data_IF_768805566785
#
_entry.id   IF_768805566785
#
_cell.length_a   1.000
_cell.length_b   1.000
_cell.length_c   1.000
_cell.angle_alpha   90.00
_cell.angle_beta   90.00
_cell.angle_gamma   90.00
#
_symmetry.space_group_name_H-M   'P 1'
#
loop_
_entity.id
_entity.type
_entity.pdbx_description
1 polymer ?
#
# COMPACT_ATOMS: atom_id res chain seq x y z
N UNK A 1 -19.58 23.24 31.56
CA UNK A 1 -19.02 22.08 31.62
C UNK A 1 -18.47 21.64 30.23
N UNK A 2 -17.42 22.12 29.30
CA UNK A 2 -16.82 22.52 28.23
C UNK A 2 -15.92 21.12 28.18
N UNK A 3 -16.16 19.69 28.42
CA UNK A 3 -15.24 18.57 27.62
C UNK A 3 -14.08 18.92 26.75
N UNK A 4 -12.85 19.13 27.42
CA UNK A 4 -11.45 19.40 26.97
C UNK A 4 -11.11 17.73 25.58
N UNK A 5 -12.42 17.59 24.62
CA UNK A 5 -11.90 16.79 23.55
C UNK A 5 -11.19 17.37 22.51
N UNK A 6 -10.30 18.25 22.63
CA UNK A 6 -9.69 18.82 21.63
C UNK A 6 -8.05 18.36 21.95
N UNK A 7 -7.34 17.45 22.62
CA UNK A 7 -6.12 17.72 22.99
C UNK A 7 -6.34 15.88 23.00
N UNK A 8 -6.19 14.81 22.44
CA UNK A 8 -5.85 13.66 22.64
C UNK A 8 -5.03 13.79 20.53
N UNK A 9 -5.19 14.69 20.49
CA UNK A 9 -3.63 14.49 19.34
C UNK A 9 -2.51 13.09 20.34
N UNK A 10 -2.56 12.06 19.63
CA UNK A 10 -1.80 11.02 20.32
C UNK A 10 -0.46 12.01 19.59
N UNK A 11 0.29 12.36 20.40
CA UNK A 11 1.79 13.21 20.10
C UNK A 11 2.68 11.82 19.80
N UNK A 12 3.22 11.06 18.41
CA UNK A 12 3.46 10.37 17.74
C UNK A 12 4.55 10.28 18.92
N UNK A 13 5.27 9.49 19.11
CA UNK A 13 6.12 9.19 19.76
C UNK A 13 7.42 8.94 19.04
N UNK A 14 8.69 9.79 19.09
CA UNK A 14 9.56 10.11 18.14
C UNK A 14 10.52 8.72 17.54
N UNK A 15 9.82 7.42 18.26
CA UNK A 15 10.17 6.00 17.97
C UNK A 15 9.38 5.72 16.64
N UNK A 16 7.70 5.87 16.64
CA UNK A 16 6.71 6.19 15.95
C UNK A 16 6.98 7.13 14.66
N UNK A 17 7.52 8.30 14.54
CA UNK A 17 8.28 8.63 13.58
C UNK A 17 9.45 8.41 12.85
N UNK A 18 10.02 7.65 13.60
CA UNK A 18 11.20 7.57 12.95
C UNK A 18 11.16 6.19 12.38
N UNK A 19 10.18 5.04 12.85
CA UNK A 19 9.74 3.94 12.05
C UNK A 19 9.50 4.31 10.77
N UNK A 20 8.38 5.22 10.74
CA UNK A 20 7.78 5.38 9.75
C UNK A 20 8.48 5.41 8.68
N UNK A 21 9.95 6.83 8.38
CA UNK A 21 10.63 7.06 7.80
C UNK A 21 11.53 5.75 7.63
N UNK A 22 12.14 5.06 8.54
CA UNK A 22 12.76 4.12 7.86
C UNK A 22 12.31 2.63 6.68
N UNK A 23 10.75 2.50 6.86
CA UNK A 23 9.85 1.71 6.35
C UNK A 23 9.78 2.35 5.24
N UNK A 24 9.57 3.93 5.15
CA UNK A 24 9.23 4.57 3.94
C UNK A 24 11.07 4.42 2.86
N UNK A 25 12.20 4.29 3.85
CA UNK A 25 12.95 4.45 2.86
C UNK A 25 13.54 2.69 2.53
N UNK A 26 12.81 1.62 3.18
CA UNK A 26 12.91 0.21 2.75
C UNK A 26 11.41 -0.27 1.46
N UNK A 27 10.66 0.26 1.49
CA UNK A 27 9.68 0.76 0.64
C UNK A 27 9.97 1.64 -1.02
N UNK A 28 10.84 2.47 -0.56
CA UNK A 28 11.35 3.18 -1.55
C UNK A 28 12.99 2.59 -2.77
N UNK A 29 13.38 2.02 -1.38
CA UNK A 29 14.38 0.89 -2.27
C UNK A 29 14.33 -0.26 -2.50
N UNK A 30 13.33 -0.58 -2.16
CA UNK A 30 12.45 -1.80 -2.74
C UNK A 30 11.95 -1.55 -4.43
N UNK A 31 11.12 -0.58 -4.28
CA UNK A 31 11.11 0.25 -5.43
C UNK A 31 11.82 0.10 -6.77
N UNK A 32 12.73 0.97 -6.15
CA UNK A 32 13.92 1.55 -7.17
C UNK A 32 14.58 0.47 -7.46
N UNK A 33 15.23 -0.59 -6.90
CA UNK A 33 15.61 -2.08 -7.64
C UNK A 33 14.79 -2.67 -8.25
N UNK A 34 13.34 -2.73 -7.98
CA UNK A 34 13.00 -3.35 -8.59
C UNK A 34 12.93 -2.45 -10.43
N UNK A 35 12.49 -1.55 -10.28
CA UNK A 35 13.12 -0.51 -11.13
C UNK A 35 14.31 -0.80 -11.96
N UNK A 36 15.42 -0.99 -11.08
CA UNK A 36 16.72 -0.82 -11.85
C UNK A 36 17.33 -2.45 -12.62
N UNK A 37 16.70 -3.11 -11.68
CA UNK A 37 17.19 -4.79 -12.01
C UNK A 37 16.09 -5.41 -13.07
N UNK A 38 14.83 -4.88 -13.24
CA UNK A 38 13.62 -5.76 -13.98
C UNK A 38 13.16 -4.94 -15.02
N UNK A 39 12.60 -3.43 -14.60
CA UNK A 39 12.12 -3.02 -15.83
C UNK A 39 12.87 -2.12 -16.20
N UNK A 40 13.65 -1.28 -15.82
CA UNK A 40 14.33 -0.49 -17.12
C UNK A 40 15.08 -1.30 -17.92
N UNK A 41 15.61 -2.22 -17.60
CA UNK A 41 16.85 -2.81 -18.60
C UNK A 41 15.79 -3.33 -20.07
N UNK A 42 14.53 -3.86 -19.73
CA UNK A 42 13.54 -4.70 -20.65
C UNK A 42 13.19 -3.17 -21.47
N UNK A 43 13.63 -1.91 -21.21
CA UNK A 43 12.43 -0.99 -22.06
C UNK A 43 11.10 -0.96 -21.42
N UNK A 44 10.84 -1.02 -19.74
CA UNK A 44 8.67 -1.02 -19.83
C UNK A 44 8.79 0.35 -19.78
N UNK A 45 7.77 0.47 -20.43
CA UNK A 45 7.00 2.24 -20.27
C UNK A 45 6.00 1.74 -18.80
N UNK A 46 6.58 2.52 -18.07
CA UNK A 46 6.06 2.72 -16.93
C UNK A 46 4.36 3.53 -16.75
N UNK A 47 3.42 2.74 -16.21
CA UNK A 47 2.56 3.88 -15.96
C UNK A 47 3.03 5.50 -15.19
N UNK A 48 1.96 6.11 -14.86
CA UNK A 48 1.57 6.87 -13.88
C UNK A 48 2.01 8.39 -14.69
N UNK A 49 2.72 9.30 -13.72
CA UNK A 49 3.35 10.68 -14.35
C UNK A 49 4.46 10.56 -15.32
N UNK A 50 4.90 9.92 -15.24
CA UNK A 50 6.41 9.25 -15.86
C UNK A 50 6.06 9.15 -17.66
N UNK A 51 4.94 8.42 -17.61
CA UNK A 51 4.43 7.68 -18.75
C UNK A 51 4.00 8.45 -19.56
N UNK A 52 3.01 9.50 -18.46
CA UNK A 52 2.25 10.52 -19.23
C UNK A 52 2.85 11.71 -19.89
N UNK A 53 4.53 12.01 -19.13
CA UNK A 53 5.24 13.07 -19.64
C UNK A 53 5.80 12.63 -20.77
N UNK A 54 6.22 11.43 -20.82
CA UNK A 54 6.87 10.62 -22.18
C UNK A 54 5.92 11.22 -23.60
N UNK A 55 4.48 10.51 -23.19
CA UNK A 55 3.29 10.99 -24.33
C UNK A 55 3.71 12.56 -24.42
N UNK A 56 3.55 13.54 -23.43
CA UNK A 56 3.57 14.84 -24.30
C UNK A 56 5.04 15.08 -24.80
N UNK A 57 5.61 14.16 -24.40
CA UNK A 57 7.03 14.55 -25.46
C UNK A 57 6.93 14.68 -26.60
N UNK A 58 6.76 13.23 -26.60
CA UNK A 58 6.14 12.83 -28.35
C UNK A 58 5.00 13.78 -28.99
N UNK A 59 4.42 13.97 -28.08
CA UNK A 59 3.25 14.80 -29.04
C UNK A 59 3.23 15.76 -29.01
N UNK A 60 3.92 16.93 -28.32
CA UNK A 60 4.00 18.29 -28.41
C UNK A 60 5.70 18.57 -28.13
N UNK A 61 6.66 17.96 -28.19
CA UNK A 61 7.97 18.38 -27.84
C UNK A 61 8.51 18.41 -26.70
N UNK A 62 7.67 18.47 -25.62
CA UNK A 62 8.04 18.99 -24.18
C UNK A 62 8.75 18.05 -23.35
N UNK A 63 10.10 18.67 -23.06
CA UNK A 63 10.97 17.67 -22.45
C UNK A 63 10.32 16.71 -21.35
N UNK A 64 10.29 15.83 -21.10
CA UNK A 64 10.09 14.64 -20.21
C UNK A 64 10.21 15.23 -18.64
N UNK A 65 11.45 15.55 -18.35
CA UNK A 65 11.97 16.34 -17.11
C UNK A 65 11.34 17.56 -16.36
N UNK A 66 10.67 18.65 -17.62
CA UNK A 66 10.30 19.14 -17.05
C UNK A 66 8.44 19.17 -16.75
N UNK A 67 7.56 18.15 -17.86
CA UNK A 67 6.53 17.67 -17.59
C UNK A 67 6.32 17.27 -16.02
N UNK A 68 7.08 16.19 -16.14
CA UNK A 68 7.32 15.55 -14.93
C UNK A 68 7.28 15.92 -13.59
N UNK A 69 8.43 16.87 -13.53
CA UNK A 69 8.72 18.07 -12.24
C UNK A 69 7.32 18.81 -11.87
N UNK A 70 6.91 19.62 -13.12
CA UNK A 70 6.01 20.60 -12.67
C UNK A 70 4.65 19.43 -12.25
N UNK A 71 4.10 18.92 -13.30
CA UNK A 71 3.05 17.19 -12.35
C UNK A 71 3.56 17.34 -10.86
N UNK A 72 4.46 16.90 -10.68
CA UNK A 72 5.01 16.23 -9.43
C UNK A 72 4.87 17.58 -8.34
N UNK A 73 5.07 18.15 -8.54
CA UNK A 73 4.89 19.41 -7.65
C UNK A 73 3.52 19.86 -7.55
N UNK A 74 2.87 20.07 -9.08
CA UNK A 74 0.93 20.30 -8.53
C UNK A 74 0.87 19.54 -7.91
N UNK A 75 1.21 17.96 -7.65
CA UNK A 75 0.45 17.15 -7.24
C UNK A 75 0.96 16.84 -6.10
N UNK A 76 1.64 17.48 -5.48
CA UNK A 76 2.40 17.67 -4.13
C UNK A 76 1.73 18.59 -3.29
N UNK A 77 1.62 19.80 -4.14
CA UNK A 77 0.81 20.77 -3.66
C UNK A 77 -0.38 20.93 -3.33
N UNK A 78 -1.74 19.82 -4.58
CA UNK A 78 -2.51 19.18 -4.38
C UNK A 78 -2.58 18.19 -2.36
N UNK A 79 -1.44 17.38 -2.86
CA UNK A 79 -1.84 16.29 -2.17
C UNK A 79 -1.60 16.65 -0.89
N UNK A 80 -0.83 17.82 -0.50
CA UNK A 80 -0.60 18.19 0.89
C UNK A 80 -1.68 18.98 1.58
N UNK A 81 -2.32 19.64 0.18
CA UNK A 81 -3.46 20.49 1.04
C UNK A 81 -4.69 20.02 1.08
N UNK A 82 -4.81 18.58 0.76
CA UNK A 82 -5.65 17.35 1.32
C UNK A 82 -5.82 16.67 1.55
N UNK A 83 -4.33 16.39 2.20
CA UNK A 83 -4.06 14.85 2.77
C UNK A 83 -3.58 15.50 4.23
N UNK A 84 -3.01 16.90 4.16
CA UNK A 84 -2.18 17.26 5.57
C UNK A 84 -0.61 17.32 5.29
N UNK A 85 -0.29 18.57 5.91
CA UNK A 85 1.06 18.53 6.09
C UNK A 85 1.92 17.58 6.55
N UNK A 86 1.76 16.68 7.22
CA UNK A 86 2.19 15.15 7.71
C UNK A 86 2.90 14.10 6.55
N UNK A 87 1.34 14.53 5.28
CA UNK A 87 1.40 13.37 4.30
C UNK A 87 2.56 14.06 3.15
N UNK A 88 2.24 15.70 3.23
CA UNK A 88 3.33 16.35 2.17
C UNK A 88 5.01 16.31 2.82
N UNK A 89 5.23 15.90 4.08
CA UNK A 89 6.81 16.29 4.21
C UNK A 89 7.47 14.46 3.84
N UNK A 90 6.34 13.49 4.49
CA UNK A 90 7.00 12.09 4.26
C UNK A 90 6.89 12.07 2.34
N UNK A 91 5.88 12.39 1.89
CA UNK A 91 6.00 12.60 0.20
C UNK A 91 7.61 13.21 -0.08
N UNK A 92 8.09 14.23 0.35
CA UNK A 92 9.32 15.12 -0.18
C UNK A 92 9.85 13.94 0.03
N UNK A 93 10.46 13.50 1.22
CA UNK A 93 11.49 12.37 1.94
C UNK A 93 11.39 11.24 0.84
N UNK A 94 10.22 10.50 0.29
CA UNK A 94 9.92 9.35 -0.28
C UNK A 94 10.86 9.79 -1.51
N UNK A 95 10.32 10.85 -2.15
CA UNK A 95 10.78 11.19 -3.71
C UNK A 95 12.44 11.86 -3.83
N UNK A 96 13.04 12.31 -2.64
CA UNK A 96 14.09 12.35 -2.70
C UNK A 96 14.94 11.23 -2.14
N UNK A 97 14.53 10.39 -1.87
CA UNK A 97 14.98 9.53 -1.26
C UNK A 97 15.11 8.51 -2.55
N UNK A 98 13.58 8.21 -3.31
CA UNK A 98 13.64 7.22 -4.53
C UNK A 98 14.50 7.82 -5.60
N UNK A 99 14.86 8.78 -5.83
CA UNK A 99 15.96 9.65 -6.63
C UNK A 99 17.26 9.20 -6.39
N UNK A 100 17.38 8.96 -4.87
CA UNK A 100 18.79 8.77 -4.53
C UNK A 100 19.08 7.50 -4.85
N UNK A 101 18.19 6.77 -4.66
CA UNK A 101 18.43 5.03 -4.52
C UNK A 101 18.00 4.40 -5.86
N UNK A 102 17.50 5.33 -6.73
CA UNK A 102 17.71 4.92 -8.47
C UNK A 102 18.61 5.58 -8.88
N UNK A 103 19.56 6.29 -8.39
CA UNK A 103 20.95 6.84 -8.73
C UNK A 103 21.99 5.61 -8.33
N UNK A 104 21.88 5.59 -7.12
CA UNK A 104 22.79 4.59 -6.54
C UNK A 104 22.63 2.86 -7.14
N UNK A 105 21.24 2.76 -7.41
CA UNK A 105 20.85 1.14 -7.92
C UNK A 105 21.67 1.06 -9.11
N UNK A 106 21.45 2.25 -10.03
CA UNK A 106 22.05 2.19 -11.78
C UNK A 106 23.54 2.40 -11.63
N UNK A 107 24.37 2.65 -10.80
CA UNK A 107 26.07 2.95 -10.75
C UNK A 107 25.99 1.58 -10.04
N UNK A 108 25.62 0.32 -9.23
CA UNK A 108 26.48 -0.59 -8.72
C UNK A 108 25.71 -1.60 -9.00
N UNK A 109 24.63 -1.77 -9.82
CA UNK A 109 23.93 -3.08 -10.32
C UNK A 109 25.04 -3.47 -11.35
N UNK A 110 25.39 -5.04 -11.34
CA UNK A 110 26.33 -5.49 -13.01
C UNK A 110 25.48 -5.58 -13.76
N UNK A 111 25.47 -4.72 -14.88
CA UNK A 111 24.70 -4.87 -16.22
C UNK A 111 24.82 -6.27 -16.88
N UNK A 112 25.40 -6.98 -16.39
CA UNK A 112 25.75 -8.07 -17.51
C UNK A 112 24.75 -9.18 -16.69
N UNK A 113 24.67 -9.36 -15.21
CA UNK A 113 23.71 -10.17 -14.72
C UNK A 113 22.33 -9.71 -14.95
N UNK A 114 22.17 -8.50 -15.00
CA UNK A 114 20.78 -8.44 -15.29
C UNK A 114 20.64 -8.45 -17.10
N UNK A 115 21.13 -7.99 -17.75
CA UNK A 115 21.47 -8.49 -19.13
C UNK A 115 20.93 -10.47 -19.39
N UNK A 116 21.94 -10.99 -18.94
CA UNK A 116 21.59 -12.30 -19.12
C UNK A 116 20.72 -12.81 -18.30
N UNK A 117 19.64 -12.63 -17.20
CA UNK A 117 18.82 -12.80 -16.59
C UNK A 117 17.10 -12.06 -17.38
N UNK A 118 17.70 -10.54 -18.21
CA UNK A 118 16.36 -10.44 -18.93
C UNK A 118 16.07 -10.73 -19.99
N UNK A 119 17.60 -11.60 -20.75
CA UNK A 119 17.44 -11.84 -22.12
C UNK A 119 16.46 -12.54 -22.22
N UNK A 120 16.35 -13.84 -21.63
CA UNK A 120 15.97 -15.06 -22.13
C UNK A 120 14.18 -14.94 -21.18
N UNK A 121 14.10 -14.18 -19.95
CA UNK A 121 12.35 -13.98 -19.53
C UNK A 121 12.07 -12.61 -18.53
N UNK A 122 11.63 -11.79 -20.60
CA UNK A 122 11.06 -10.77 -19.76
C UNK A 122 9.64 -10.53 -19.34
N UNK A 123 8.68 -12.01 -19.33
CA UNK A 123 7.87 -12.05 -18.22
C UNK A 123 8.17 -12.05 -17.03
N UNK A 124 9.19 -12.79 -16.65
CA UNK A 124 9.47 -12.90 -15.52
C UNK A 124 10.13 -12.12 -14.72
N UNK A 125 10.91 -10.86 -15.58
CA UNK A 125 11.34 -9.32 -14.85
C UNK A 125 9.81 -9.05 -14.85
N UNK A 126 8.95 -8.62 -15.46
CA UNK A 126 7.43 -7.85 -15.27
C UNK A 126 6.65 -8.09 -14.46
N UNK A 127 6.77 -9.08 -13.72
CA UNK A 127 6.28 -9.75 -12.97
C UNK A 127 7.34 -9.03 -11.36
N UNK A 128 8.54 -9.69 -11.42
CA UNK A 128 9.18 -9.45 -10.65
C UNK A 128 9.45 -7.76 -10.19
N UNK A 129 9.22 -7.43 -11.34
CA UNK A 129 9.55 -5.66 -11.00
C UNK A 129 8.72 -5.24 -10.87
N UNK A 130 7.00 -5.57 -11.03
CA UNK A 130 5.60 -5.41 -10.73
C UNK A 130 5.40 -5.49 -9.28
N UNK A 131 5.91 -6.85 -8.77
CA UNK A 131 6.02 -6.71 -7.14
C UNK A 131 6.75 -6.43 -6.18
N UNK A 132 8.11 -5.77 -6.30
CA UNK A 132 9.22 -5.35 -6.09
C UNK A 132 8.20 -3.67 -6.03
N UNK A 133 7.86 -3.21 -7.20
CA UNK A 133 7.30 -1.81 -6.74
C UNK A 133 5.88 -1.35 -6.33
N UNK A 134 5.52 -2.26 -6.61
CA UNK A 134 4.25 -2.65 -5.62
C UNK A 134 3.74 -2.51 -4.40
N UNK A 135 4.99 -3.70 -3.84
CA UNK A 135 5.13 -3.77 -2.12
C UNK A 135 5.76 -2.36 -1.79
N UNK A 136 6.69 -1.85 -2.70
CA UNK A 136 8.00 -0.61 -2.15
C UNK A 136 6.87 0.59 -1.82
N UNK A 137 5.64 0.90 -2.82
CA UNK A 137 4.96 1.97 -3.35
C UNK A 137 3.38 1.55 -1.65
N UNK A 138 3.30 0.57 -1.81
CA UNK A 138 1.98 0.29 -1.03
C UNK A 138 2.80 -0.07 0.71
N UNK A 139 4.22 -0.11 0.79
CA UNK A 139 5.03 0.22 2.31
C UNK A 139 5.00 1.82 2.35
N UNK A 140 5.66 2.71 1.35
CA UNK A 140 5.57 4.08 1.45
C UNK A 140 3.97 4.84 1.91
N UNK A 141 2.62 4.08 1.42
CA UNK A 141 1.77 4.44 1.61
C UNK A 141 0.50 4.05 2.89
N UNK A 142 1.56 3.00 3.54
CA UNK A 142 1.18 2.75 4.57
C UNK A 142 1.57 3.44 5.38
N UNK A 143 2.50 4.02 5.72
CA UNK A 143 3.51 5.44 6.43
C UNK A 143 2.87 6.70 6.09
N UNK A 144 2.03 6.33 5.49
CA UNK A 144 1.39 8.39 4.89
C UNK A 144 1.77 9.01 4.13
N UNK A 145 2.69 8.37 3.19
CA UNK A 145 3.80 8.70 2.54
C UNK A 145 3.39 8.52 0.79
N UNK A 146 3.89 9.07 0.06
CA UNK A 146 4.15 8.51 -1.72
C UNK A 146 5.43 8.43 -2.24
N UNK A 147 5.50 8.05 -3.26
CA UNK A 147 6.53 8.03 -4.14
C UNK A 147 6.71 8.87 -4.84
N UNK A 148 5.80 9.77 -5.76
CA UNK A 148 4.69 10.85 -6.37
C UNK A 148 4.01 10.26 -7.20
N UNK A 149 3.30 11.09 -8.58
CA UNK A 149 3.21 10.59 -9.34
C UNK A 149 1.46 10.44 -9.09
N UNK A 150 1.17 9.06 -10.19
CA UNK A 150 -0.70 8.66 -9.65
C UNK A 150 -0.73 8.28 -8.23
N UNK A 151 0.22 7.78 -7.73
CA UNK A 151 0.05 7.36 -6.16
C UNK A 151 -0.55 8.57 -5.14
N UNK A 152 -0.48 9.98 -5.49
CA UNK A 152 -1.02 11.12 -4.98
C UNK A 152 -2.60 10.99 -5.45
N UNK A 153 -2.76 10.78 -6.70
CA UNK A 153 -4.24 10.94 -7.04
C UNK A 153 -5.04 9.86 -6.85
N UNK A 154 -4.23 8.58 -6.66
CA UNK A 154 -4.91 7.43 -6.05
C UNK A 154 -5.24 7.91 -4.50
N UNK A 155 -4.41 8.48 -3.57
CA UNK A 155 -4.67 8.38 -2.29
C UNK A 155 -5.66 9.77 -2.13
N UNK A 156 -5.45 10.72 -2.75
CA UNK A 156 -6.55 11.43 -3.07
C UNK A 156 -8.53 11.01 -3.20
N UNK A 157 -8.26 10.58 -4.07
CA UNK A 157 -9.28 9.80 -4.55
C UNK A 157 -10.15 8.88 -3.30
N UNK A 158 -8.98 7.62 -2.83
CA UNK A 158 -9.66 6.96 -1.40
C UNK A 158 -9.61 7.80 -0.77
N UNK A 159 -9.47 9.08 -0.38
CA UNK A 159 -9.93 9.70 0.59
C UNK A 159 -11.24 10.18 0.72
N UNK A 160 -12.16 10.10 -0.48
CA UNK A 160 -13.54 10.68 -0.63
C UNK A 160 -14.57 9.28 -1.31
N UNK A 161 -13.86 8.39 -1.59
CA UNK A 161 -14.28 7.40 -2.15
C UNK A 161 -14.13 5.86 -1.97
N UNK A 162 -14.63 5.10 -1.37
CA UNK A 162 -14.43 3.51 -0.76
C UNK A 162 -13.65 2.92 -1.92
N UNK A 163 -12.49 2.92 -2.06
CA UNK A 163 -11.57 2.91 -3.17
C UNK A 163 -10.09 2.34 -2.66
N UNK A 164 -9.82 1.11 -3.60
CA UNK A 164 -8.77 0.67 -3.22
C UNK A 164 -7.43 1.16 -3.82
N UNK A 165 -6.31 1.82 -3.33
CA UNK A 165 -5.53 2.68 -3.82
C UNK A 165 -5.24 1.82 -5.31
N UNK A 166 -4.32 0.87 -4.95
CA UNK A 166 -3.90 -0.49 -6.01
C UNK A 166 -4.92 -0.07 -7.09
N UNK A 167 -5.91 -0.25 -7.14
CA UNK A 167 -7.00 -0.76 -8.02
C UNK A 167 -7.11 1.01 -8.94
N UNK A 168 -6.93 1.94 -8.33
CA UNK A 168 -6.88 3.22 -8.89
C UNK A 168 -5.93 3.75 -9.48
N UNK A 169 -4.96 3.40 -8.93
CA UNK A 169 -3.57 3.56 -10.09
C UNK A 169 -3.61 2.64 -10.59
N UNK A 170 -4.25 1.45 -11.05
CA UNK A 170 -4.05 0.40 -12.09
C UNK A 170 -5.32 1.25 -13.26
N UNK A 171 -6.46 1.76 -12.47
CA UNK A 171 -7.00 2.46 -13.87
C UNK A 171 -6.10 3.53 -14.25
N UNK A 172 -5.83 3.98 -14.12
CA UNK A 172 -5.08 5.21 -14.24
C UNK A 172 -4.11 4.73 -15.17
N UNK A 173 -3.53 4.15 -14.51
CA UNK A 173 -2.35 3.68 -15.50
C UNK A 173 -2.35 2.98 -16.78
N UNK A 174 -3.56 2.19 -16.75
CA UNK A 174 -3.79 1.64 -18.17
C UNK A 174 -4.28 2.58 -19.06
N UNK A 175 -5.23 3.71 -18.86
CA UNK A 175 -5.78 4.75 -19.39
C UNK A 175 -4.69 5.25 -20.32
N UNK A 176 -3.19 5.83 -19.28
CA UNK A 176 -2.07 6.32 -19.87
C UNK A 176 -1.21 5.26 -21.01
N UNK A 177 -0.70 4.28 -20.13
CA UNK A 177 -0.13 3.03 -21.21
C UNK A 177 -1.05 3.07 -22.41
N UNK A 178 -2.22 2.81 -22.59
CA UNK A 178 -3.45 2.86 -24.22
C UNK A 178 -3.23 3.81 -24.51
N UNK A 179 -3.28 5.08 -23.93
CA UNK A 179 -3.07 6.57 -25.06
C UNK A 179 -2.26 6.55 -25.56
N UNK A 180 -1.32 5.79 -25.34
CA UNK A 180 0.82 5.78 -25.62
C UNK A 180 0.58 5.27 -27.04
N UNK A 181 -0.42 4.62 -27.10
CA UNK A 181 -0.91 3.39 -29.06
C UNK A 181 -1.02 4.61 -29.86
N UNK A 182 -1.44 5.93 -29.11
CA UNK A 182 -2.29 7.12 -30.47
C UNK A 182 -0.66 7.84 -30.95
N UNK A 183 0.25 8.02 -30.29
CA UNK A 183 1.71 8.85 -30.18
C UNK A 183 2.27 8.02 -31.14
N UNK A 184 3.17 8.65 -31.87
CA UNK A 184 4.50 8.09 -32.20
C UNK A 184 5.73 7.84 -30.82
N UNK A 185 6.07 6.75 -31.43
CA UNK A 185 7.12 6.38 -30.14
C UNK A 185 8.43 6.24 -30.76
N UNK A 186 9.66 6.63 -30.20
CA UNK A 186 10.99 6.50 -30.83
C UNK A 186 11.64 5.78 -29.72
N UNK A 187 12.48 4.56 -30.50
CA UNK A 187 13.58 3.53 -29.93
C UNK A 187 14.65 4.83 -29.73
N UNK A 188 15.65 3.78 -28.72
CA UNK A 188 17.14 4.85 -28.10
C UNK A 188 18.12 5.53 -28.99
N UNK A 189 17.95 5.10 -30.62
CA UNK A 189 18.37 5.74 -31.84
C UNK A 189 18.10 7.06 -32.14
N UNK A 190 16.70 7.23 -31.70
CA UNK A 190 15.92 8.51 -32.43
C UNK A 190 15.14 7.87 -33.66
N UNK A 191 15.44 6.56 -34.11
CA UNK A 191 14.15 5.69 -35.19
C UNK A 191 12.55 5.59 -34.69
N UNK A 192 11.88 5.65 -35.40
CA UNK A 192 10.24 5.44 -35.35
C UNK A 192 10.25 4.31 -34.80
N UNK A 193 9.52 3.61 -33.90
CA UNK A 193 9.59 2.18 -33.13
C UNK A 193 8.37 1.52 -33.83
N UNK A 194 8.65 -0.03 -34.62
CA UNK A 194 7.55 -0.53 -35.13
C UNK A 194 6.44 -0.87 -34.76
N UNK A 195 5.22 -0.92 -35.02
CA UNK A 195 3.93 -0.72 -34.49
C UNK A 195 3.76 -2.32 -33.72
N UNK A 196 4.31 -3.53 -33.95
CA UNK A 196 4.55 -4.75 -32.77
C UNK A 196 5.64 -4.41 -32.28
N UNK A 197 6.39 -4.51 -32.09
CA UNK A 197 7.49 -3.66 -30.83
C UNK A 197 6.75 -3.03 -29.68
N UNK A 198 6.00 -1.97 -30.24
CA UNK A 198 5.18 -0.83 -29.66
C UNK A 198 4.20 -1.58 -28.78
N UNK A 199 3.52 -2.10 -29.14
CA UNK A 199 2.43 -3.20 -29.10
C UNK A 199 2.86 -4.58 -27.59
N UNK A 200 3.97 -4.84 -28.35
CA UNK A 200 4.07 -5.74 -27.12
C UNK A 200 4.92 -4.79 -25.63
N UNK A 201 5.46 -4.00 -25.87
CA UNK A 201 5.78 -2.56 -24.64
C UNK A 201 4.51 -2.45 -24.33
N UNK A 202 3.30 -2.18 -24.98
CA UNK A 202 2.34 -1.76 -23.90
C UNK A 202 1.48 -3.13 -23.34
N UNK A 203 1.46 -4.03 -23.52
CA UNK A 203 1.31 -5.67 -23.05
C UNK A 203 2.36 -5.34 -21.82
N UNK A 204 3.62 -5.61 -22.12
CA UNK A 204 4.00 -5.68 -21.29
C UNK A 204 4.17 -4.87 -19.90
N UNK A 205 4.07 -3.34 -20.07
CA UNK A 205 3.37 -2.16 -19.38
C UNK A 205 2.38 -2.73 -18.64
N UNK A 206 1.14 -2.83 -19.92
CA UNK A 206 0.00 -3.35 -18.85
C UNK A 206 -0.05 -4.93 -17.68
N UNK A 207 1.15 -5.59 -18.04
CA UNK A 207 0.76 -6.57 -16.90
C UNK A 207 1.75 -6.03 -15.84
N UNK A 208 2.29 -5.24 -16.14
CA UNK A 208 3.29 -4.54 -15.00
C UNK A 208 2.48 -4.05 -13.96
N UNK A 209 1.72 -3.01 -14.68
CA UNK A 209 0.85 -2.32 -13.34
C UNK A 209 -0.09 -3.08 -13.16
N UNK A 210 -0.80 -4.03 -13.59
CA UNK A 210 -1.25 -4.98 -13.28
C UNK A 210 -0.67 -5.84 -11.71
N UNK A 211 0.40 -6.50 -11.89
CA UNK A 211 0.78 -6.50 -10.33
C UNK A 211 1.07 -5.80 -10.02
N UNK A 212 1.59 -4.50 -10.24
CA UNK A 212 1.80 -3.35 -8.82
C UNK A 212 0.42 -3.37 -8.28
N UNK A 213 -0.53 -2.96 -8.80
CA UNK A 213 -1.73 -2.53 -8.04
C UNK A 213 -2.15 -3.65 -7.25
N UNK A 214 -2.43 -4.93 -7.67
CA UNK A 214 -2.36 -5.80 -7.09
C UNK A 214 -1.00 -6.01 -5.67
N UNK A 215 -0.53 -5.76 -5.73
CA UNK A 215 0.99 -5.82 -4.78
C UNK A 215 0.00 -4.98 -3.64
N UNK A 216 0.38 -3.63 -4.07
CA UNK A 216 -0.19 -2.57 -3.27
C UNK A 216 -1.27 -2.81 -2.62
N UNK A 217 -2.52 -3.33 -3.14
CA UNK A 217 -3.28 -3.12 -2.49
C UNK A 217 -3.85 -4.78 -1.61
N UNK A 218 -2.94 -5.90 -1.69
CA UNK A 218 -2.06 -7.31 -0.90
C UNK A 218 -1.72 -6.79 0.11
N UNK A 219 -0.33 -5.79 -0.16
CA UNK A 219 0.16 -5.23 0.91
C UNK A 219 -1.15 -4.51 2.10
N UNK A 220 -1.45 -3.12 1.49
CA UNK A 220 -1.84 -2.49 2.39
C UNK A 220 -3.27 -3.23 2.99
N UNK A 221 -4.04 -4.14 2.67
CA UNK A 221 -4.74 -4.68 3.35
C UNK A 221 -4.30 -5.58 4.05
N UNK A 222 -3.53 -6.45 3.55
CA UNK A 222 -2.71 -6.97 4.66
C UNK A 222 -2.59 -6.47 5.91
N UNK A 223 -2.02 -5.59 5.81
CA UNK A 223 -1.57 -4.38 7.04
C UNK A 223 -2.23 -4.09 7.72
N UNK A 224 -3.95 -3.78 7.35
CA UNK A 224 -4.78 -3.16 8.31
C UNK A 224 -5.77 -4.56 8.33
N UNK A 225 -5.51 -5.61 8.24
CA UNK A 225 -6.98 -6.54 8.40
C UNK A 225 -7.08 -6.70 10.12
N UNK A 226 -8.17 -6.80 10.83
CA UNK A 226 -8.73 -7.05 11.56
C UNK A 226 -9.62 -8.62 11.69
N UNK A 227 -9.19 -8.94 12.85
CA UNK A 227 -10.33 -10.13 12.87
C UNK A 227 -11.34 -10.45 13.95
N UNK A 228 -12.44 -11.15 13.77
CA UNK A 228 -13.37 -11.58 15.31
C UNK A 228 -13.38 -12.58 15.54
N UNK A 229 -12.91 -12.98 16.51
CA UNK A 229 -13.23 -13.99 17.24
C UNK A 229 -14.35 -14.35 18.51
N UNK A 230 -14.88 -15.49 18.31
CA UNK A 230 -15.69 -15.94 18.88
C UNK A 230 -15.03 -17.61 19.90
N UNK A 231 -14.76 -16.69 21.21
CA UNK A 231 -14.40 -17.79 21.91
C UNK A 231 -15.45 -18.37 22.87
N UNK A 232 -15.74 -20.12 22.78
CA UNK A 232 -16.43 -21.08 23.31
C UNK A 232 -15.22 -21.90 24.79
N UNK A 233 -15.55 -21.31 26.21
CA UNK A 233 -15.03 -21.76 26.83
C UNK A 233 -15.56 -21.88 28.72
N UNK A 234 -15.21 -22.72 29.31
CA UNK A 234 -15.72 -22.85 30.19
C UNK A 234 -15.40 -22.00 31.55
N UNK A 235 -14.23 -21.27 31.33
CA UNK A 235 -13.22 -20.78 32.57
C UNK A 235 -13.29 -18.96 31.95
N UNK A 236 -14.79 -18.49 31.36
CA UNK A 236 -15.42 -17.02 30.69
C UNK A 236 -14.84 -15.92 31.55
N UNK A 237 -14.47 -15.87 33.01
CA UNK A 237 -14.38 -14.68 33.57
C UNK A 237 -12.78 -14.44 33.71
N UNK A 238 -12.32 -15.47 33.73
CA UNK A 238 -10.74 -15.59 33.77
C UNK A 238 -10.02 -15.49 32.16
N UNK A 239 -10.80 -16.23 31.34
CA UNK A 239 -10.13 -15.54 29.65
C UNK A 239 -11.02 -14.23 29.22
N UNK A 240 -11.85 -13.84 29.90
CA UNK A 240 -11.98 -12.26 29.67
C UNK A 240 -11.47 -11.23 30.12
N UNK A 241 -10.45 -11.75 31.47
CA UNK A 241 -9.85 -10.66 32.66
C UNK A 241 -8.76 -10.66 31.68
N UNK A 242 -7.81 -12.01 30.85
CA UNK A 242 -6.42 -11.96 30.67
C UNK A 242 -6.60 -11.01 29.53
N UNK A 243 -8.07 -11.13 28.61
CA UNK A 243 -7.54 -10.68 27.14
C UNK A 243 -7.76 -9.59 27.45
N UNK A 244 -8.83 -8.48 28.05
CA UNK A 244 -9.17 -7.20 28.66
C UNK A 244 -7.38 -6.20 29.14
N UNK A 245 -7.36 -6.99 30.27
CA UNK A 245 -6.76 -6.61 31.42
C UNK A 245 -4.65 -6.83 30.73
N UNK A 246 -4.13 -8.20 30.21
CA UNK A 246 -3.33 -8.16 29.61
C UNK A 246 -3.13 -8.08 28.29
N UNK A 247 -3.96 -8.80 27.43
CA UNK A 247 -3.86 -7.84 25.96
C UNK A 247 -3.99 -6.60 25.77
N UNK A 248 -4.85 -6.05 26.79
CA UNK A 248 -5.65 -4.38 26.54
C UNK A 248 -6.45 -4.44 25.33
N UNK A 249 -7.47 -5.49 25.07
CA UNK A 249 -8.40 -5.58 24.12
C UNK A 249 -9.68 -5.58 24.84
N UNK A 250 -10.97 -5.03 23.90
CA UNK A 250 -11.84 -5.01 24.37
C UNK A 250 -12.82 -6.35 24.07
N UNK A 251 -13.13 -6.59 25.08
CA UNK A 251 -13.72 -7.95 25.35
C UNK A 251 -15.30 -7.79 25.86
N UNK A 252 -16.45 -8.89 24.97
CA UNK A 252 -17.55 -8.37 25.09
C UNK A 252 -18.21 -10.30 25.36
N UNK A 253 -18.66 -10.46 26.38
CA UNK A 253 -19.62 -11.55 27.18
C UNK A 253 -20.63 -11.71 26.13
N UNK A 254 -21.00 -12.31 25.47
CA UNK A 254 -22.79 -13.07 25.23
C UNK A 254 -23.40 -13.74 26.14
N UNK A 255 -24.29 -13.92 26.24
CA UNK A 255 -25.26 -15.09 26.96
C UNK A 255 -25.30 -15.76 25.32
N UNK A 256 -25.63 -16.95 25.61
CA UNK A 256 -25.79 -17.70 24.31
C UNK A 256 -26.40 -19.55 25.33
N UNK A 257 -26.93 -19.99 24.19
CA UNK A 257 -27.49 -21.45 25.05
C UNK A 257 -27.16 -22.56 23.55
N UNK A 258 -26.27 -23.48 24.39
CA UNK A 258 -26.67 -24.79 24.16
C UNK A 258 -27.71 -25.78 23.70
N UNK A 259 -27.80 -25.74 22.08
CA UNK A 259 -28.83 -26.44 21.61
C UNK A 259 -28.90 -27.90 22.34
N UNK A 260 -27.60 -28.46 21.84
CA UNK A 260 -28.14 -29.68 22.25
C UNK A 260 -28.10 -29.97 23.98
N UNK A 261 -27.16 -29.52 24.41
CA UNK A 261 -27.24 -29.64 25.92
C UNK A 261 -28.32 -29.12 26.72
N UNK A 262 -28.86 -27.90 25.70
CA UNK A 262 -29.50 -26.83 26.68
C UNK A 262 -29.43 -26.11 27.60
N UNK A 263 -28.15 -26.04 27.98
CA UNK A 263 -27.12 -25.64 29.21
C UNK A 263 -26.86 -24.13 28.51
N UNK A 264 -26.91 -23.03 29.52
CA UNK A 264 -26.98 -21.31 29.41
C UNK A 264 -25.26 -21.36 29.62
N UNK A 265 -24.59 -20.67 28.62
CA UNK A 265 -23.21 -20.90 28.31
C UNK A 265 -23.27 -19.08 28.18
N UNK A 266 -21.81 -18.95 27.95
CA UNK A 266 -21.65 -17.53 27.71
C UNK A 266 -20.27 -17.76 26.48
N UNK A 267 -20.19 -16.77 25.31
CA UNK A 267 -19.35 -16.71 24.13
C UNK A 267 -18.84 -15.19 24.41
N UNK A 268 -17.28 -15.55 24.23
CA UNK A 268 -16.60 -14.03 24.69
C UNK A 268 -16.01 -13.94 23.29
N UNK A 269 -16.31 -12.49 23.13
CA UNK A 269 -16.18 -11.92 21.47
C UNK A 269 -15.37 -11.00 21.49
N UNK A 270 -14.33 -11.22 20.50
CA UNK A 270 -12.90 -10.04 20.61
C UNK A 270 -12.79 -9.93 19.67
N UNK A 271 -12.81 -8.04 19.27
CA UNK A 271 -12.01 -7.95 17.89
C UNK A 271 -10.68 -7.81 17.86
N UNK A 272 -9.69 -8.04 17.15
CA UNK A 272 -8.45 -7.78 17.83
C UNK A 272 -7.68 -7.23 15.96
N UNK A 273 -6.25 -6.72 15.95
CA UNK A 273 -5.91 -6.53 14.52
C UNK A 273 -5.39 -8.31 14.28
N UNK A 274 -5.62 -8.56 13.03
CA UNK A 274 -4.74 -9.82 12.90
C UNK A 274 -3.20 -10.10 13.33
N UNK A 275 -2.26 -9.35 13.57
CA UNK A 275 -1.13 -9.30 13.69
C UNK A 275 -1.32 -9.90 15.14
N UNK A 276 -2.15 -9.33 16.27
CA UNK A 276 -2.32 -10.05 17.52
C UNK A 276 -2.74 -11.47 17.52
N UNK A 277 -3.49 -11.91 16.50
CA UNK A 277 -4.00 -13.44 16.33
C UNK A 277 -3.39 -14.54 16.86
N UNK A 278 -1.98 -14.43 16.54
CA UNK A 278 -1.41 -15.61 17.35
C UNK A 278 -1.41 -15.37 19.34
N UNK A 279 -0.63 -14.52 19.28
CA UNK A 279 -1.02 -13.77 20.48
C UNK A 279 -2.25 -14.42 21.52
N UNK A 280 -3.58 -13.86 20.92
CA UNK A 280 -5.06 -14.30 21.19
C UNK A 280 -4.91 -15.76 21.36
N UNK A 281 -4.65 -16.91 20.50
CA UNK A 281 -4.24 -17.53 20.25
C UNK A 281 -3.49 -18.62 21.41
N UNK A 282 -2.57 -17.71 22.08
CA UNK A 282 -2.08 -18.58 22.90
C UNK A 282 -2.26 -18.12 24.42
N UNK A 283 -2.97 -17.23 24.39
CA UNK A 283 -3.66 -17.01 25.78
C UNK A 283 -4.47 -17.96 25.95
N UNK A 284 -5.62 -18.23 24.91
CA UNK A 284 -7.36 -18.91 25.25
C UNK A 284 -5.92 -20.49 25.22
N UNK A 285 -5.16 -20.99 24.27
CA UNK A 285 -4.66 -22.05 25.00
C UNK A 285 -4.09 -22.22 26.37
N UNK A 286 -3.09 -21.19 26.51
CA UNK A 286 -2.84 -21.42 28.20
C UNK A 286 -4.05 -21.44 29.03
N UNK A 287 -5.11 -20.54 29.05
CA UNK A 287 -6.36 -20.98 30.34
C UNK A 287 -7.37 -21.55 30.01
N UNK A 288 -7.67 -22.26 29.16
CA UNK A 288 -8.79 -23.49 28.73
C UNK A 288 -8.16 -24.00 27.17
N UNK A 289 -7.17 -25.32 27.06
CA UNK A 289 -6.81 -26.19 26.11
C UNK A 289 -8.19 -26.65 25.68
N UNK A 290 -9.18 -26.93 26.08
CA UNK A 290 -10.07 -27.16 25.30
C UNK A 290 -11.40 -26.15 24.70
N UNK A 291 -10.62 -25.01 25.03
CA UNK A 291 -11.85 -23.66 24.48
C UNK A 291 -11.81 -24.28 22.79
N UNK A 292 -12.66 -23.97 22.16
CA UNK A 292 -12.90 -23.68 21.13
C UNK A 292 -13.27 -22.44 20.40
N UNK A 293 -12.86 -22.34 19.10
CA UNK A 293 -12.39 -20.87 18.81
C UNK A 293 -12.90 -20.65 17.45
N UNK A 294 -13.60 -19.87 17.15
CA UNK A 294 -14.38 -19.46 15.29
C UNK A 294 -13.59 -18.18 15.05
N UNK A 295 -12.42 -17.99 14.31
CA UNK A 295 -12.31 -16.55 13.46
C UNK A 295 -12.46 -16.20 12.37
N UNK A 296 -13.37 -15.32 12.36
CA UNK A 296 -13.29 -14.34 10.80
C UNK A 296 -12.73 -13.37 10.45
N UNK A 297 -12.72 -12.61 9.26
CA UNK A 297 -11.68 -11.29 8.91
C UNK A 297 -12.93 -10.80 8.89
N UNK A 298 -13.15 -9.26 9.29
CA UNK A 298 -14.07 -8.25 9.49
C UNK A 298 -13.38 -6.74 8.39
N UNK A 299 -13.62 -7.06 7.67
CA UNK A 299 -13.88 -5.87 6.39
C UNK A 299 -13.31 -4.36 6.97
N UNK A 300 -13.71 -3.48 8.42
CA UNK A 300 -13.26 -2.60 8.51
C UNK A 300 -13.54 -2.29 10.07
N UNK A 301 -12.54 -2.34 10.66
CA UNK A 301 -13.42 -2.08 12.83
C UNK A 301 -12.95 -0.37 13.10
N UNK A 302 -14.14 0.19 13.11
CA UNK A 302 -13.67 1.90 13.51
C UNK A 302 -14.08 2.10 14.81
N UNK A 303 -13.29 2.81 15.34
CA UNK A 303 -13.25 3.40 16.73
C UNK A 303 -12.26 3.65 17.76
N UNK A 304 -12.49 3.29 18.78
CA UNK A 304 -11.14 3.12 19.63
C UNK A 304 -10.43 1.82 20.16
N UNK A 305 -9.35 2.48 19.56
CA UNK A 305 -8.16 1.03 19.30
C UNK A 305 -8.12 0.86 17.99
N UNK A 306 -8.76 1.08 16.96
CA UNK A 306 -8.74 0.79 15.34
C UNK A 306 -8.98 2.20 15.07
N UNK A 307 -9.05 1.89 13.45
CA UNK A 307 -9.10 3.52 12.73
C UNK A 307 -10.03 4.17 13.25
N UNK A 308 -9.97 5.46 12.80
CA UNK A 308 -10.85 6.92 13.06
C UNK A 308 -11.92 6.53 12.13
N UNK A 309 -13.23 6.75 12.41
CA UNK A 309 -14.54 7.09 12.03
C UNK A 309 -14.27 8.96 11.25
N UNK A 310 -13.68 9.11 10.26
CA UNK A 310 -14.10 10.28 9.03
C UNK A 310 -14.98 10.97 9.18
N UNK A 311 -15.62 11.46 10.03
CA UNK A 311 -16.91 11.88 10.07
C UNK A 311 -16.69 13.46 9.14
N UNK A 312 -17.60 13.63 7.79
CA UNK A 312 -17.16 14.87 7.05
C UNK A 312 -18.19 15.61 7.55
N UNK A 313 -18.06 16.49 8.56
CA UNK A 313 -18.00 17.94 9.20
C UNK A 313 -18.92 18.42 7.31
N UNK A 314 -20.40 18.64 7.96
CA UNK A 314 -21.04 20.01 7.17
C UNK A 314 -20.47 21.16 7.91
N UNK A 315 -19.81 21.70 6.75
CA UNK A 315 -19.49 23.50 6.89
C UNK A 315 -20.67 24.00 5.50
#
# INVERSE_FOLDING_TARGET
>A
MTTDMGKILLKESWISIVKSYVLITLGVSLYALGWAMFLTPNSMIGGGVTGFSAILEYAFGIPISITYFVLNILLLLIGTKILGTGFGSKTIYAIITTSIMLAVTKDHIPTDFIAEFSQDSKIVCTVLGGIMAGVGIGLSMSQGGSTGGTDIIALIWCKYRPASPGKVILIIDIIIILSSLLFPSYDKDGALMPYPEKVAIVVYGLMQVTVCGYAIDLYISGSKQSVQAFIFTKKVDEMADAIAFDMKRGVTVLPAKGWYSKEDRHVIMVVTRKTDLNLLLRYVKSIDPEAFLSVSSVMGVYGQGFDSIKVRSKK
#
